data_IF_476090124005
#
_entry.id   IF_476090124005
#
_cell.length_a   1.000
_cell.length_b   1.000
_cell.length_c   1.000
_cell.angle_alpha   90.00
_cell.angle_beta   90.00
_cell.angle_gamma   90.00
#
_symmetry.space_group_name_H-M   'P 1'
#
loop_
_entity.id
_entity.type
_entity.pdbx_description
1 polymer ?
#
# COMPACT_ATOMS: atom_id res chain seq x y z
N UNK A 1 0.49 -28.67 14.53
CA UNK A 1 1.15 -28.58 13.14
C UNK A 1 0.98 -27.22 12.26
N UNK A 2 -0.40 -26.40 12.43
CA UNK A 2 -0.33 -25.52 11.74
C UNK A 2 0.45 -24.08 11.69
N UNK A 3 0.63 -24.14 13.55
CA UNK A 3 1.34 -22.83 13.91
C UNK A 3 3.26 -23.41 13.23
N UNK A 4 4.00 -24.46 13.10
CA UNK A 4 5.11 -24.45 13.09
C UNK A 4 5.02 -24.24 11.05
N UNK A 5 3.96 -24.65 10.87
CA UNK A 5 3.96 -24.14 9.13
C UNK A 5 3.72 -22.51 8.92
N UNK A 6 2.92 -22.54 9.33
CA UNK A 6 2.70 -20.49 9.36
C UNK A 6 4.35 -20.11 9.73
N UNK A 7 5.06 -20.58 10.72
CA UNK A 7 5.94 -19.85 11.01
C UNK A 7 7.44 -19.84 9.93
N UNK A 8 6.98 -21.03 9.15
CA UNK A 8 7.96 -21.55 8.30
C UNK A 8 7.90 -20.64 6.86
N UNK A 9 6.40 -20.48 6.86
CA UNK A 9 5.77 -20.11 5.58
C UNK A 9 6.09 -18.37 5.54
N UNK A 10 5.95 -17.55 7.25
CA UNK A 10 6.28 -16.32 7.17
C UNK A 10 8.19 -15.99 6.99
N UNK A 11 8.94 -16.90 7.31
CA UNK A 11 10.49 -17.04 7.46
C UNK A 11 10.83 -16.96 6.06
N UNK A 12 9.94 -17.71 5.33
CA UNK A 12 10.16 -18.13 3.35
C UNK A 12 9.94 -16.34 2.99
N UNK A 13 8.47 -16.19 3.28
CA UNK A 13 8.38 -14.95 2.26
C UNK A 13 8.81 -13.32 2.54
N UNK A 14 9.16 -13.46 3.96
CA UNK A 14 10.16 -12.12 4.36
C UNK A 14 11.26 -12.39 3.60
N UNK A 15 11.99 -13.47 3.67
CA UNK A 15 13.67 -13.52 2.77
C UNK A 15 13.35 -13.07 1.84
N UNK A 16 12.22 -13.28 0.51
CA UNK A 16 12.45 -12.13 -0.38
C UNK A 16 12.23 -11.06 -0.41
N UNK A 17 13.32 -9.76 -0.84
CA UNK A 17 13.30 -8.83 -1.03
C UNK A 17 12.28 -8.12 -2.54
N UNK A 18 11.32 -7.95 -1.86
CA UNK A 18 10.37 -7.64 -2.45
C UNK A 18 9.98 -5.72 -2.41
N UNK A 19 10.60 -5.35 -1.82
CA UNK A 19 10.80 -3.96 -2.24
C UNK A 19 10.10 -3.11 -3.18
N UNK A 20 9.29 -1.88 -3.13
CA UNK A 20 7.97 -1.96 -4.39
C UNK A 20 8.70 -1.85 -5.51
N UNK A 21 10.26 -0.98 -5.78
CA UNK A 21 11.07 -0.91 -6.99
C UNK A 21 11.58 -2.10 -7.07
N UNK A 22 11.37 -3.19 -6.70
CA UNK A 22 12.06 -4.60 -7.66
C UNK A 22 10.73 -5.72 -7.81
N UNK A 23 11.44 -6.95 -8.37
CA UNK A 23 10.53 -7.66 -8.89
C UNK A 23 9.82 -8.19 -7.40
N UNK A 24 8.97 -9.24 -7.81
CA UNK A 24 7.81 -9.80 -6.95
C UNK A 24 8.23 -11.04 -7.30
N UNK A 25 8.29 -11.58 -8.85
CA UNK A 25 8.25 -12.67 -9.37
C UNK A 25 9.12 -13.54 -8.53
N UNK A 26 9.95 -13.96 -7.95
CA UNK A 26 10.57 -14.87 -7.23
C UNK A 26 9.79 -15.63 -6.00
N UNK A 27 9.21 -14.62 -5.50
CA UNK A 27 8.30 -14.75 -4.65
C UNK A 27 6.64 -15.51 -5.17
N UNK A 28 6.00 -14.90 -6.39
CA UNK A 28 4.89 -15.16 -6.86
C UNK A 28 5.59 -16.62 -7.78
N UNK A 29 6.39 -17.06 -8.13
CA UNK A 29 6.87 -18.88 -8.20
C UNK A 29 7.02 -19.48 -6.80
N UNK A 30 7.37 -18.85 -5.99
CA UNK A 30 7.56 -19.87 -4.72
C UNK A 30 5.85 -20.09 -4.49
N UNK A 31 5.22 -18.89 -4.21
CA UNK A 31 3.38 -19.32 -4.14
C UNK A 31 3.08 -20.16 -5.10
N UNK A 32 2.96 -20.21 -5.87
CA UNK A 32 2.22 -20.59 -7.59
C UNK A 32 2.63 -22.46 -7.09
N UNK A 33 4.32 -22.47 -7.10
CA UNK A 33 4.72 -23.96 -6.45
C UNK A 33 3.96 -24.63 -5.40
N UNK A 34 4.31 -23.88 -4.42
CA UNK A 34 3.52 -24.05 -3.15
C UNK A 34 2.09 -24.25 -3.66
N UNK A 35 1.23 -23.90 -4.13
CA UNK A 35 -0.14 -24.45 -4.28
C UNK A 35 -0.38 -25.22 -5.45
N UNK A 36 0.24 -25.67 -6.09
CA UNK A 36 0.38 -26.39 -7.00
C UNK A 36 0.81 -27.62 -6.34
N UNK A 37 1.79 -27.85 -5.60
CA UNK A 37 1.73 -28.60 -4.61
C UNK A 37 0.91 -29.55 -3.73
N UNK A 38 -0.02 -28.85 -3.42
CA UNK A 38 -1.17 -29.17 -2.86
C UNK A 38 -2.83 -29.27 -3.68
N UNK A 39 -2.21 -29.29 -5.65
CA UNK A 39 -3.25 -29.22 -6.21
C UNK A 39 -4.50 -28.17 -6.58
N UNK A 40 -3.85 -27.02 -5.85
CA UNK A 40 -4.67 -25.77 -6.48
C UNK A 40 -3.80 -25.06 -7.24
N UNK A 41 -4.97 -24.66 -8.87
CA UNK A 41 -4.35 -23.95 -9.59
C UNK A 41 -4.39 -22.68 -9.64
N UNK A 42 -3.34 -21.93 -9.68
CA UNK A 42 -3.19 -20.32 -9.54
C UNK A 42 -3.16 -19.57 -11.10
N UNK A 43 -3.30 -18.25 -10.74
CA UNK A 43 -3.08 -17.55 -12.52
C UNK A 43 -2.22 -16.14 -11.87
N UNK A 44 -1.19 -16.44 -12.93
CA UNK A 44 -0.82 -14.79 -12.65
C UNK A 44 -1.16 -13.93 -13.76
N UNK A 45 -0.99 -12.65 -13.25
CA UNK A 45 -1.09 -11.45 -13.87
C UNK A 45 -0.62 -10.78 -13.97
N UNK A 46 0.43 -10.41 -15.27
CA UNK A 46 1.73 -9.58 -15.28
C UNK A 46 1.48 -8.28 -15.15
N UNK A 47 2.34 -7.08 -14.90
CA UNK A 47 1.84 -5.55 -15.08
C UNK A 47 2.48 -5.98 -16.69
N UNK A 48 2.66 -4.52 -17.35
CA UNK A 48 2.85 -4.31 -18.39
C UNK A 48 4.41 -4.27 -19.03
N UNK A 49 5.35 -4.38 -17.88
CA UNK A 49 6.72 -4.75 -17.81
C UNK A 49 7.20 -6.24 -17.78
N UNK A 50 6.23 -6.65 -17.43
CA UNK A 50 6.32 -8.77 -16.89
C UNK A 50 7.66 -8.44 -15.71
N UNK A 51 7.81 -7.39 -15.10
CA UNK A 51 9.00 -7.71 -14.27
C UNK A 51 7.98 -7.55 -12.90
N UNK A 52 7.09 -7.57 -12.45
CA UNK A 52 6.28 -8.07 -11.83
C UNK A 52 4.44 -9.15 -11.76
N UNK A 53 3.83 -9.46 -10.89
CA UNK A 53 3.11 -10.15 -11.18
C UNK A 53 1.98 -10.15 -9.75
N UNK A 54 0.94 -10.38 -10.21
CA UNK A 54 -0.38 -10.50 -9.35
C UNK A 54 -0.74 -12.13 -9.14
N UNK A 55 -1.16 -12.58 -8.08
CA UNK A 55 -1.56 -14.01 -8.18
C UNK A 55 -3.33 -14.32 -7.44
N UNK A 56 -3.89 -14.71 -8.57
CA UNK A 56 -5.52 -15.23 -8.05
C UNK A 56 -5.39 -16.91 -8.25
N UNK A 57 -6.05 -17.57 -7.10
CA UNK A 57 -5.92 -18.39 -6.94
C UNK A 57 -7.89 -19.15 -6.25
N UNK A 58 -8.26 -19.87 -6.59
CA UNK A 58 -9.64 -20.36 -5.71
C UNK A 58 -9.47 -22.06 -5.09
N UNK A 59 -9.91 -22.20 -4.36
CA UNK A 59 -10.20 -23.04 -3.06
C UNK A 59 -11.34 -23.57 -3.12
N UNK A 60 -12.19 -24.75 -3.42
CA UNK A 60 -13.35 -25.20 -3.58
C UNK A 60 -13.88 -25.34 -4.67
N UNK A 61 -15.51 -24.74 -4.56
CA UNK A 61 -16.19 -25.15 -5.22
C UNK A 61 -16.13 -23.54 -6.61
N UNK A 62 -15.93 -23.47 -8.14
CA UNK A 62 -16.16 -22.94 -8.91
C UNK A 62 -17.20 -22.02 -9.78
N UNK A 63 -17.86 -22.81 -9.08
CA UNK A 63 -19.85 -22.44 -9.44
C UNK A 63 -20.57 -21.38 -9.29
N UNK A 64 -19.67 -20.51 -8.09
CA UNK A 64 -20.40 -19.90 -6.99
C UNK A 64 -19.16 -18.75 -6.89
N UNK A 65 -19.63 -17.68 -5.85
CA UNK A 65 -19.02 -16.53 -5.22
C UNK A 65 -18.31 -16.82 -3.62
N UNK A 66 -17.00 -16.69 -3.50
CA UNK A 66 -17.11 -17.19 -2.23
C UNK A 66 -16.04 -16.04 -1.05
N UNK A 67 -15.27 -16.11 -0.23
CA UNK A 67 -14.81 -15.12 0.52
C UNK A 67 -13.09 -15.00 0.02
N UNK A 68 -12.90 -14.01 -0.44
CA UNK A 68 -11.09 -13.50 -0.84
C UNK A 68 -10.61 -13.04 -0.04
N UNK A 69 -9.37 -14.10 0.08
CA UNK A 69 -7.80 -13.69 1.04
C UNK A 69 -6.98 -12.48 0.73
N UNK A 70 -7.09 -11.11 1.03
CA UNK A 70 -5.90 -10.62 -0.28
C UNK A 70 -5.28 -9.91 0.60
N UNK A 71 -4.20 -9.26 0.18
CA UNK A 71 -2.99 -8.98 0.70
C UNK A 71 -2.16 -8.76 -0.38
N UNK A 72 -1.27 -7.66 -0.16
CA UNK A 72 -0.05 -7.40 -1.18
C UNK A 72 1.56 -7.73 -0.88
N UNK A 73 2.60 -8.04 -1.45
CA UNK A 73 3.71 -8.79 -1.72
C UNK A 73 4.83 -7.59 -1.27
N UNK A 74 4.52 -6.92 -1.83
CA UNK A 74 5.48 -5.49 -2.09
C UNK A 74 5.58 -5.43 -0.07
N UNK A 75 6.59 -4.47 -0.02
CA UNK A 75 7.00 -3.97 1.24
C UNK A 75 7.49 -2.33 1.07
N UNK A 76 7.89 -1.47 1.91
CA UNK A 76 8.75 -0.12 1.87
C UNK A 76 9.89 -0.26 1.91
N UNK A 77 10.52 -0.09 1.15
CA UNK A 77 12.36 0.45 1.23
C UNK A 77 12.71 0.56 2.75
N UNK A 78 13.95 -0.07 3.19
CA UNK A 78 14.26 -0.67 4.12
C UNK A 78 15.83 0.79 4.54
N UNK A 79 15.99 1.17 3.49
CA UNK A 79 17.42 2.45 3.21
C UNK A 79 16.91 3.91 4.31
N UNK A 80 18.26 3.74 4.47
CA UNK A 80 18.01 4.95 5.99
C UNK A 80 17.20 4.65 6.98
N UNK A 81 17.32 3.41 7.44
CA UNK A 81 16.41 2.81 8.79
C UNK A 81 17.45 1.95 9.74
N UNK A 82 17.39 2.69 10.52
CA UNK A 82 18.58 1.79 11.68
C UNK A 82 18.01 0.58 12.33
N UNK A 83 18.11 -1.02 11.35
CA UNK A 83 17.98 -1.93 11.70
C UNK A 83 18.63 -2.80 12.50
N UNK A 84 18.27 -3.07 13.83
CA UNK A 84 18.88 -3.88 14.82
C UNK A 84 19.41 -5.38 14.44
N UNK A 85 18.71 -5.92 13.27
CA UNK A 85 18.81 -6.85 12.65
C UNK A 85 18.49 -6.95 10.71
N UNK A 86 18.94 -8.02 10.45
CA UNK A 86 18.65 -8.44 8.68
C UNK A 86 17.16 -8.13 8.19
N UNK A 87 16.98 -7.01 7.83
CA UNK A 87 15.15 -6.15 7.97
C UNK A 87 14.34 -8.09 6.72
N UNK A 88 15.04 -8.68 6.08
CA UNK A 88 14.69 -9.65 5.38
C UNK A 88 15.09 -11.41 5.75
N UNK A 89 15.71 -11.09 7.28
CA UNK A 89 15.53 -12.48 7.98
C UNK A 89 14.86 -12.62 9.22
N UNK A 90 14.02 -13.53 9.44
CA UNK A 90 12.92 -13.22 10.66
C UNK A 90 13.37 -13.49 11.98
N UNK A 91 13.74 -12.51 12.49
CA UNK A 91 14.13 -12.36 13.99
C UNK A 91 12.75 -12.56 15.05
N UNK A 92 13.23 -13.76 15.96
CA UNK A 92 11.98 -13.26 17.03
C UNK A 92 12.96 -12.73 18.62
N UNK A 93 12.02 -12.03 18.59
CA UNK A 93 12.50 -11.31 20.43
C UNK A 93 11.48 -11.42 21.21
N UNK A 94 11.00 -11.14 22.31
CA UNK A 94 9.80 -11.19 23.40
C UNK A 94 8.67 -11.70 22.85
N UNK A 95 8.70 -12.59 22.05
CA UNK A 95 7.56 -13.33 21.70
C UNK A 95 6.83 -12.70 20.37
N UNK A 96 7.96 -11.65 19.77
CA UNK A 96 7.22 -11.04 18.48
C UNK A 96 8.46 -11.39 17.88
N UNK A 97 7.83 -11.31 15.92
CA UNK A 97 8.38 -11.45 15.21
C UNK A 97 8.85 -10.04 14.20
N UNK A 98 10.12 -9.82 14.28
CA UNK A 98 10.86 -8.67 13.24
C UNK A 98 11.34 -9.30 12.28
N UNK A 99 10.76 -8.20 11.23
CA UNK A 99 11.50 -8.17 9.46
C UNK A 99 10.82 -7.55 9.00
N UNK A 100 10.87 -7.19 7.82
CA UNK A 100 10.42 -5.95 6.98
C UNK A 100 8.92 -7.12 6.19
N UNK A 101 7.87 -6.68 6.39
CA UNK A 101 6.90 -7.37 5.87
C UNK A 101 6.34 -8.23 6.90
N UNK A 102 6.84 -8.36 8.12
CA UNK A 102 6.13 -9.29 9.17
C UNK A 102 4.65 -9.07 9.56
N UNK A 103 4.59 -7.60 9.63
CA UNK A 103 3.27 -6.71 10.08
C UNK A 103 2.55 -6.53 8.71
N UNK A 104 3.23 -6.01 7.81
CA UNK A 104 2.44 -5.18 6.43
C UNK A 104 3.39 -6.05 5.44
N UNK A 105 2.34 -6.96 4.50
CA UNK A 105 1.65 -7.74 5.14
C UNK A 105 1.91 -9.04 5.15
N UNK A 106 3.19 -9.57 4.68
CA UNK A 106 3.57 -10.86 4.21
C UNK A 106 3.19 -12.20 5.34
N UNK A 107 2.94 -11.78 6.14
CA UNK A 107 2.49 -12.65 7.61
C UNK A 107 1.01 -13.14 7.13
N UNK A 108 0.28 -12.49 6.58
CA UNK A 108 -1.21 -12.68 6.39
C UNK A 108 -1.36 -13.43 5.19
N UNK A 109 -0.06 -13.24 4.32
CA UNK A 109 -0.28 -14.58 2.77
C UNK A 109 0.47 -15.51 3.41
N UNK A 110 1.48 -15.50 3.95
CA UNK A 110 2.26 -16.90 4.88
C UNK A 110 0.88 -17.73 5.53
N UNK A 111 -0.25 -16.84 6.17
CA UNK A 111 -1.17 -17.54 7.51
C UNK A 111 -2.20 -18.14 6.07
N UNK A 112 -2.54 -17.40 5.14
CA UNK A 112 -3.66 -17.85 4.32
C UNK A 112 -2.98 -19.24 3.49
N UNK A 113 -1.35 -19.11 2.82
CA UNK A 113 -1.24 -20.13 2.61
C UNK A 113 -0.82 -21.78 3.73
N UNK A 114 -0.66 -21.25 4.91
CA UNK A 114 -0.32 -22.32 5.60
C UNK A 114 -1.91 -23.18 5.87
N UNK A 115 -2.88 -22.43 5.51
CA UNK A 115 -4.65 -23.19 5.75
C UNK A 115 -5.29 -23.77 4.34
N UNK A 116 -4.24 -23.74 3.34
CA UNK A 116 -4.46 -24.12 1.95
C UNK A 116 -4.55 -25.99 2.52
N UNK A 117 -4.42 -26.95 3.22
CA UNK A 117 -4.29 -27.96 3.05
C UNK A 117 -5.52 -28.18 4.21
N UNK A 118 -5.91 -27.59 5.03
CA UNK A 118 -6.53 -27.06 6.19
C UNK A 118 -7.69 -27.34 5.34
N UNK A 119 -8.06 -26.16 4.62
CA UNK A 119 -9.39 -25.78 3.65
C UNK A 119 -9.99 -27.05 2.59
N UNK A 120 -8.75 -27.23 1.98
CA UNK A 120 -9.22 -28.48 1.27
C UNK A 120 -9.35 -29.87 1.73
N UNK A 121 -8.68 -30.12 2.83
CA UNK A 121 -9.25 -31.42 3.88
C UNK A 121 -10.81 -31.15 4.37
N UNK A 122 -11.15 -30.13 4.40
CA UNK A 122 -12.84 -29.65 5.09
C UNK A 122 -13.49 -29.87 3.79
N UNK A 123 -13.55 -30.01 2.50
CA UNK A 123 -14.36 -29.93 1.33
C UNK A 123 -15.01 -28.68 1.67
N UNK A 124 -15.01 -27.36 0.83
CA UNK A 124 -15.48 -26.18 1.09
C UNK A 124 -16.83 -26.12 0.51
N UNK A 125 -17.60 -25.81 0.91
CA UNK A 125 -19.33 -25.74 0.55
C UNK A 125 -18.96 -24.49 -0.34
N UNK A 126 -18.63 -23.33 -0.18
CA UNK A 126 -18.49 -22.10 -0.01
C UNK A 126 -16.63 -21.65 -0.86
N UNK A 127 -16.60 -21.35 -2.11
CA UNK A 127 -15.00 -21.19 -2.60
C UNK A 127 -14.08 -20.06 -1.28
N UNK A 128 -13.01 -20.42 -1.37
CA UNK A 128 -11.88 -19.27 -0.53
C UNK A 128 -10.91 -19.18 -2.12
N UNK A 129 -11.16 -17.56 -2.20
CA UNK A 129 -9.86 -17.08 -3.27
C UNK A 129 -8.65 -16.60 -2.60
N UNK A 130 -7.59 -16.50 -2.69
CA UNK A 130 -6.50 -16.05 -2.54
C UNK A 130 -6.37 -15.18 -3.73
N UNK A 131 -5.89 -13.56 -3.51
CA UNK A 131 -5.81 -12.61 -4.37
C UNK A 131 -4.66 -11.67 -3.95
N UNK A 132 -3.51 -12.12 -4.33
CA UNK A 132 -1.82 -11.44 -3.68
C UNK A 132 -1.67 -10.39 -5.06
N UNK A 133 -1.46 -9.21 -4.76
CA UNK A 133 -0.73 -7.89 -5.38
C UNK A 133 0.27 -7.27 -5.03
N UNK A 134 0.90 -6.90 -5.88
CA UNK A 134 2.24 -6.04 -6.14
C UNK A 134 1.74 -4.32 -5.80
N UNK A 135 3.15 -3.56 -5.32
CA UNK A 135 2.74 -2.15 -5.80
C UNK A 135 1.29 -1.57 -5.09
N UNK A 136 1.37 -2.35 -3.70
CA UNK A 136 0.50 -1.36 -2.98
C UNK A 136 0.90 -0.15 -2.47
N UNK A 137 2.22 -0.06 -1.66
CA UNK A 137 2.82 0.91 -1.00
C UNK A 137 3.04 2.24 -1.83
N UNK A 138 3.30 1.92 -2.87
CA UNK A 138 3.22 2.82 -4.15
C UNK A 138 1.76 3.47 -4.67
N UNK A 139 0.94 3.04 -3.79
CA UNK A 139 -0.40 3.49 -4.43
C UNK A 139 -1.85 2.27 -4.99
N UNK A 140 -1.46 1.52 -4.45
CA UNK A 140 -2.13 -0.03 -4.91
C UNK A 140 -2.69 -0.02 -6.65
N UNK A 141 -0.99 0.38 -7.37
CA UNK A 141 -1.85 0.89 -8.67
C UNK A 141 -1.40 -1.19 -9.46
N UNK A 142 -1.00 -1.79 -8.51
CA UNK A 142 -0.61 -3.61 -9.24
C UNK A 142 -1.82 -3.84 -9.00
N UNK A 143 -2.70 -3.69 -8.32
CA UNK A 143 -4.04 -4.91 -7.54
C UNK A 143 -4.87 -4.18 -9.03
N UNK A 144 -5.09 -3.03 -9.70
CA UNK A 144 -5.97 -3.03 -10.66
C UNK A 144 -5.76 -3.85 -11.66
N UNK A 145 -4.73 -4.17 -12.45
CA UNK A 145 -5.36 -5.46 -13.46
C UNK A 145 -5.58 -6.86 -13.13
N UNK A 146 -5.37 -7.35 -11.52
CA UNK A 146 -6.07 -8.22 -10.80
C UNK A 146 -7.58 -8.17 -10.85
N UNK A 147 -8.18 -6.90 -10.68
CA UNK A 147 -9.60 -6.42 -9.93
C UNK A 147 -9.69 -6.38 -11.82
N UNK A 148 -9.24 -5.99 -12.45
CA UNK A 148 -9.87 -5.70 -14.00
C UNK A 148 -10.19 -7.69 -14.54
N UNK A 149 -9.44 -8.23 -14.32
CA UNK A 149 -9.27 -9.91 -14.46
C UNK A 149 -10.32 -10.52 -13.71
N UNK A 150 -10.82 -10.30 -12.71
CA UNK A 150 -12.22 -11.02 -11.63
C UNK A 150 -12.77 -10.13 -12.18
N UNK A 151 -13.09 -8.87 -12.82
CA UNK A 151 -14.42 -8.07 -13.24
C UNK A 151 -14.65 -9.38 -14.69
N UNK A 152 -13.93 -9.54 -15.33
CA UNK A 152 -13.94 -10.64 -16.63
C UNK A 152 -14.61 -11.43 -16.52
N UNK A 153 -14.26 -12.36 -14.97
CA UNK A 153 -15.08 -13.40 -14.49
C UNK A 153 -16.46 -13.50 -14.42
N UNK A 154 -17.14 -14.74 -14.68
CA UNK A 154 -18.77 -14.63 -14.86
C UNK A 154 -19.00 -14.68 -13.13
N UNK A 155 -17.97 -15.53 -12.34
CA UNK A 155 -18.25 -15.44 -10.58
C UNK A 155 -17.43 -14.82 -10.18
N UNK A 156 -17.53 -14.04 -9.16
CA UNK A 156 -16.44 -13.12 -8.07
C UNK A 156 -16.95 -13.12 -7.06
N UNK A 157 -15.80 -12.73 -5.64
CA UNK A 157 -16.20 -13.17 -4.90
C UNK A 157 -17.01 -12.20 -4.04
N UNK A 158 -17.71 -12.90 -3.24
CA UNK A 158 -18.96 -11.96 -2.54
C UNK A 158 -18.49 -10.96 -1.43
N UNK A 159 -17.27 -11.42 -1.36
CA UNK A 159 -16.70 -10.23 0.33
C UNK A 159 -15.35 -10.70 -0.03
N UNK A 160 -14.78 -9.45 0.59
CA UNK A 160 -12.50 -9.31 0.83
C UNK A 160 -12.39 -9.35 1.97
N UNK A 161 -11.62 -9.97 2.50
CA UNK A 161 -10.94 -9.90 3.59
C UNK A 161 -9.36 -9.30 2.92
N UNK A 162 -9.23 -8.09 3.29
CA UNK A 162 -7.27 -7.53 3.15
C UNK A 162 -6.89 -8.21 4.11
N UNK A 163 -5.60 -8.31 4.50
CA UNK A 163 -5.38 -8.54 5.83
C UNK A 163 -3.80 -7.71 6.72
N UNK A 164 -4.56 -6.39 6.35
CA UNK A 164 -3.83 -5.33 6.38
C UNK A 164 -3.62 -4.91 8.19
N UNK A 165 -2.73 -4.87 8.90
CA UNK A 165 -2.35 -4.43 10.11
C UNK A 165 -3.01 -3.91 10.81
N UNK A 166 -4.10 -4.51 11.48
CA UNK A 166 -5.79 -3.69 12.26
C UNK A 166 -5.20 -3.81 13.99
N UNK A 167 -4.10 -4.93 14.22
CA UNK A 167 -4.80 -5.07 15.47
C UNK A 167 -5.81 -6.08 15.95
N UNK A 168 -6.21 -7.16 14.96
CA UNK A 168 -7.05 -7.92 14.93
C UNK A 168 -8.66 -7.64 14.90
N UNK A 169 -8.52 -6.01 14.74
CA UNK A 169 -10.03 -5.67 14.73
C UNK A 169 -10.86 -5.26 13.49
N UNK A 170 -11.79 -5.53 12.97
CA UNK A 170 -12.28 -5.36 12.08
C UNK A 170 -12.41 -3.93 11.53
N UNK A 171 -11.95 -3.55 10.30
CA UNK A 171 -11.95 -1.89 9.94
C UNK A 171 -12.66 -2.25 8.56
N UNK A 172 -13.98 -1.20 8.87
CA UNK A 172 -14.94 -1.68 7.51
C UNK A 172 -15.08 -0.69 6.60
N UNK A 173 -14.16 0.81 7.06
CA UNK A 173 -13.90 1.76 5.79
C UNK A 173 -12.41 2.76 6.23
N UNK A 174 -12.32 3.54 5.33
CA UNK A 174 -11.27 4.13 5.78
C UNK A 174 -11.36 5.74 4.60
N UNK A 175 -10.72 6.65 5.19
CA UNK A 175 -10.95 7.57 4.20
C UNK A 175 -9.83 7.84 2.98
N UNK A 176 -10.76 8.06 1.53
CA UNK A 176 -10.36 8.29 0.70
C UNK A 176 -8.60 9.14 0.93
N UNK A 177 -7.71 8.73 -0.81
CA UNK A 177 -6.66 9.53 -0.63
C UNK A 177 -6.16 10.21 -1.65
N UNK A 178 -5.77 11.39 -1.69
CA UNK A 178 -5.49 12.39 -2.98
C UNK A 178 -4.38 13.03 -2.54
N UNK A 179 -3.47 13.22 -3.80
CA UNK A 179 -1.98 13.74 -3.08
C UNK A 179 -1.15 14.59 -4.80
N UNK A 180 -1.05 16.02 -3.81
CA UNK A 180 -0.55 16.68 -5.17
C UNK A 180 1.02 16.87 -5.01
N UNK A 181 1.69 16.95 -6.07
CA UNK A 181 2.53 18.18 -5.79
C UNK A 181 3.00 18.88 -6.89
N UNK A 182 3.69 20.22 -5.83
CA UNK A 182 3.41 21.39 -6.60
C UNK A 182 4.95 21.79 -7.12
N UNK A 183 4.78 22.21 -8.11
CA UNK A 183 6.50 22.92 -8.68
C UNK A 183 6.48 24.35 -8.94
N UNK A 184 7.23 24.87 -8.50
CA UNK A 184 7.10 26.69 -8.22
C UNK A 184 8.31 26.55 -9.24
N UNK A 185 8.26 27.02 -10.18
CA UNK A 185 9.71 27.81 -11.09
C UNK A 185 9.73 29.19 -11.00
N UNK A 186 10.63 30.16 -10.49
CA UNK A 186 10.73 31.40 -10.46
C UNK A 186 12.06 31.99 -10.91
N UNK A 187 13.07 32.89 -11.29
CA UNK A 187 14.31 33.13 -11.88
C UNK A 187 15.10 33.52 -10.61
N UNK A 188 16.26 33.15 -10.95
CA UNK A 188 17.34 33.13 -10.01
C UNK A 188 18.48 34.79 -10.47
N UNK A 189 18.31 35.16 -9.34
CA UNK A 189 18.98 36.56 -8.98
C UNK A 189 20.21 36.54 -8.09
N UNK A 190 21.01 37.88 -7.69
CA UNK A 190 22.10 38.21 -6.44
C UNK A 190 20.89 38.27 -5.63
N UNK A 191 21.08 37.98 -4.42
CA UNK A 191 19.92 38.02 -3.10
C UNK A 191 20.44 39.57 -2.82
N UNK A 192 21.10 40.74 -3.22
CA UNK A 192 21.59 42.03 -2.74
C UNK A 192 20.45 42.71 -3.96
N UNK A 193 19.83 41.72 -5.17
CA UNK A 193 19.10 42.48 -6.13
C UNK A 193 17.81 41.84 -5.90
N UNK A 194 17.42 41.67 -5.24
CA UNK A 194 15.82 40.69 -5.36
C UNK A 194 14.70 41.06 -6.27
N UNK A 195 14.68 42.23 -6.64
CA UNK A 195 13.46 42.40 -7.59
C UNK A 195 14.07 42.23 -8.92
N UNK A 196 14.75 41.88 -9.03
CA UNK A 196 15.35 41.08 -10.39
C UNK A 196 15.17 39.59 -10.63
N UNK A 197 14.70 39.20 -9.48
CA UNK A 197 14.65 37.55 -9.50
C UNK A 197 12.86 37.34 -9.19
N UNK A 198 12.65 36.18 -8.91
CA UNK A 198 11.35 35.93 -8.65
C UNK A 198 11.75 34.75 -7.66
N UNK A 199 11.02 34.30 -6.46
CA UNK A 199 11.14 33.66 -5.42
C UNK A 199 10.71 32.95 -5.65
N UNK A 200 11.19 31.30 -5.70
CA UNK A 200 9.74 30.24 -5.52
C UNK A 200 9.79 30.18 -4.55
N UNK A 201 10.41 30.35 -3.56
CA UNK A 201 9.84 29.61 -2.15
C UNK A 201 9.09 30.77 -1.48
N UNK A 202 9.12 31.88 -1.75
CA UNK A 202 7.97 32.97 -1.28
C UNK A 202 6.88 32.77 -1.65
N UNK A 203 6.53 32.21 -2.94
CA UNK A 203 5.38 31.68 -3.54
C UNK A 203 5.44 30.60 -2.81
N UNK A 204 5.83 29.79 -2.82
CA UNK A 204 5.52 28.52 -1.79
C UNK A 204 5.14 28.71 -1.05
N UNK A 205 5.46 29.30 0.15
CA UNK A 205 5.25 29.60 1.27
C UNK A 205 3.48 30.50 1.23
N UNK A 206 3.74 31.37 0.64
CA UNK A 206 2.20 32.22 0.10
C UNK A 206 1.03 31.12 0.00
N UNK A 207 1.29 30.28 -1.21
CA UNK A 207 0.01 29.10 -1.59
C UNK A 207 -0.03 28.17 -0.14
N UNK A 208 1.23 27.99 0.54
CA UNK A 208 1.06 26.58 1.84
C UNK A 208 0.09 27.15 2.68
N UNK A 209 0.46 28.79 2.61
CA UNK A 209 -0.95 29.93 3.80
C UNK A 209 -1.85 29.69 3.18
N UNK A 210 -1.99 29.42 2.21
CA UNK A 210 -3.32 29.94 1.24
C UNK A 210 -4.43 28.20 1.42
N UNK A 211 -3.62 27.37 1.05
CA UNK A 211 -4.09 26.06 1.43
C UNK A 211 -4.53 25.56 3.27
N UNK A 212 -3.61 26.27 3.96
CA UNK A 212 -4.17 26.32 5.13
C UNK A 212 -5.01 26.63 6.07
N UNK A 213 -4.96 27.96 4.83
CA UNK A 213 -6.89 28.68 5.32
C UNK A 213 -7.90 28.16 5.30
N UNK A 214 -7.37 27.96 3.72
CA UNK A 214 -8.82 26.63 3.37
C UNK A 214 -9.29 25.62 3.98
N UNK A 215 -8.30 24.93 4.42
CA UNK A 215 -8.28 24.13 5.23
C UNK A 215 -9.02 24.27 7.12
N UNK A 216 -8.55 25.33 7.45
CA UNK A 216 -9.37 25.85 8.86
C UNK A 216 -10.70 25.95 8.35
N UNK A 217 -11.21 26.45 6.88
CA UNK A 217 -12.87 26.81 6.97
C UNK A 217 -13.30 25.21 6.55
N UNK A 218 -12.86 24.06 6.48
CA UNK A 218 -13.41 23.02 6.26
C UNK A 218 -14.54 22.29 7.17
N UNK A 219 -13.30 22.35 8.54
CA UNK A 219 -14.51 21.76 9.64
C UNK A 219 -16.14 22.52 10.35
N UNK A 220 -16.29 23.99 9.25
CA UNK A 220 -17.41 24.22 9.31
C UNK A 220 -18.58 24.48 8.61
N UNK A 221 -18.33 23.14 7.31
CA UNK A 221 -18.84 23.07 6.18
C UNK A 221 -18.91 21.23 5.91
N UNK A 222 -17.77 20.71 6.63
CA UNK A 222 -17.41 19.65 6.60
C UNK A 222 -18.68 18.07 6.45
N UNK A 223 -18.78 16.84 5.91
CA UNK A 223 -19.34 15.74 6.28
C UNK A 223 -18.84 15.76 7.67
N UNK A 224 -19.66 15.10 9.16
CA UNK A 224 -19.02 14.45 9.93
C UNK A 224 -19.59 12.92 10.07
N UNK A 225 -18.20 12.24 10.57
CA UNK A 225 -18.83 11.10 10.85
C UNK A 225 -18.11 10.69 11.87
N UNK A 226 -18.48 10.45 12.78
CA UNK A 226 -17.94 10.39 14.43
C UNK A 226 -17.22 8.36 14.51
N UNK A 227 -17.21 7.68 13.26
CA UNK A 227 -16.98 6.09 13.03
C UNK A 227 -15.55 6.50 12.85
N UNK A 228 -15.09 7.78 12.74
CA UNK A 228 -13.53 8.14 11.98
C UNK A 228 -12.86 8.55 13.52
N UNK A 229 -12.03 8.60 14.12
CA UNK A 229 -10.89 9.28 14.91
C UNK A 229 -10.65 10.68 15.07
N UNK A 230 -10.69 11.08 13.16
CA UNK A 230 -10.56 12.32 12.88
C UNK A 230 -12.08 12.38 12.28
N UNK A 231 -12.95 12.77 12.56
CA UNK A 231 -14.37 13.12 12.16
C UNK A 231 -14.65 14.18 10.63
N UNK A 232 -13.89 14.33 10.90
CA UNK A 232 -13.97 15.04 9.49
C UNK A 232 -13.01 14.57 7.90
N UNK A 233 -12.80 15.22 6.89
CA UNK A 233 -11.69 15.59 5.86
C UNK A 233 -10.67 16.33 6.16
N UNK A 234 -9.73 15.68 6.15
CA UNK A 234 -8.43 16.38 6.49
C UNK A 234 -7.78 17.03 5.16
N UNK A 235 -6.24 17.48 5.23
CA UNK A 235 -5.52 18.72 4.80
C UNK A 235 -4.30 18.66 5.25
N UNK A 236 -3.39 17.71 4.63
CA UNK A 236 -1.65 18.23 5.31
C UNK A 236 -0.84 18.08 4.38
N UNK A 237 0.21 19.54 4.79
CA UNK A 237 1.15 19.93 3.72
C UNK A 237 2.56 18.98 4.35
N UNK A 238 3.05 18.14 3.85
CA UNK A 238 4.07 17.70 3.42
C UNK A 238 5.37 17.78 3.45
N UNK A 239 6.65 16.98 2.80
CA UNK A 239 7.47 17.68 2.68
C UNK A 239 7.73 18.77 1.49
N UNK A 240 9.05 19.83 1.60
CA UNK A 240 8.82 20.88 0.68
C UNK A 240 10.58 20.74 0.49
N UNK A 241 10.90 21.18 -0.20
CA UNK A 241 12.45 21.79 -0.69
C UNK A 241 12.19 22.98 -1.78
N UNK A 242 13.40 23.48 -1.77
CA UNK A 242 13.87 24.95 -2.27
C UNK A 242 15.03 25.38 -2.66
N UNK A 243 15.29 26.50 -3.12
CA UNK A 243 16.22 27.10 -3.00
C UNK A 243 17.97 26.38 -3.11
N UNK A 244 19.07 27.08 -3.48
CA UNK A 244 20.68 26.75 -3.51
C UNK A 244 21.21 26.92 -2.50
N UNK A 245 21.38 28.50 -2.30
CA UNK A 245 22.20 29.15 -1.41
C UNK A 245 22.01 30.39 -1.24
N UNK A 246 22.15 31.20 0.14
CA UNK A 246 21.52 31.81 0.44
C UNK A 246 21.54 32.95 -0.52
N UNK A 247 22.68 33.83 -0.78
CA UNK A 247 23.01 34.33 -1.77
C UNK A 247 22.27 34.61 -3.25
N UNK A 248 21.45 33.47 -3.64
CA UNK A 248 20.69 33.33 -4.40
C UNK A 248 19.28 33.67 -4.30
N UNK A 249 18.42 34.28 -4.96
CA UNK A 249 17.14 34.29 -4.96
C UNK A 249 16.64 32.84 -5.82
N UNK A 250 15.60 31.92 -5.13
CA UNK A 250 15.90 30.94 -5.28
C UNK A 250 14.59 30.26 -6.30
N UNK A 251 15.05 29.75 -7.52
CA UNK A 251 14.28 29.87 -8.97
C UNK A 251 13.61 28.36 -9.24
N UNK A 252 13.44 27.82 -8.07
CA UNK A 252 13.16 26.64 -7.72
C UNK A 252 12.17 26.69 -6.33
N UNK A 253 11.48 25.84 -6.00
CA UNK A 253 10.94 25.18 -5.04
C UNK A 253 9.64 23.97 -5.34
N UNK A 254 9.56 22.61 -4.65
CA UNK A 254 8.74 21.93 -4.79
C UNK A 254 8.12 21.34 -2.93
N UNK A 255 6.97 21.23 -2.76
CA UNK A 255 6.02 20.94 -1.96
C UNK A 255 4.94 19.80 -2.33
N UNK A 256 4.73 18.54 -1.02
CA UNK A 256 3.68 18.21 -1.61
C UNK A 256 2.48 18.42 -0.73
N UNK A 257 1.26 18.03 -0.86
CA UNK A 257 0.35 17.76 0.34
C UNK A 257 -0.55 16.56 -0.13
N UNK A 258 -1.66 16.36 0.52
CA UNK A 258 -2.79 15.11 0.67
C UNK A 258 -3.86 15.59 1.24
N UNK A 259 -4.88 14.99 0.91
CA UNK A 259 -6.28 15.11 1.46
C UNK A 259 -6.47 13.64 1.56
N UNK A 260 -6.98 13.90 3.04
CA UNK A 260 -8.05 12.48 3.28
C UNK A 260 -9.51 12.93 3.25
N UNK A 261 -10.07 12.05 2.73
CA UNK A 261 -11.31 12.60 2.22
C UNK A 261 -12.85 11.52 2.92
N UNK A 262 -13.52 12.26 3.73
CA UNK A 262 -14.46 11.00 3.98
C UNK A 262 -15.27 10.70 2.41
N UNK A 263 -15.97 9.13 2.84
CA UNK A 263 -16.80 8.69 1.60
C UNK A 263 -18.21 9.55 1.46
N UNK A 264 -18.88 9.99 0.55
CA UNK A 264 -19.40 10.29 0.48
C UNK A 264 -19.17 12.27 0.00
N UNK A 265 -18.16 12.29 0.57
CA UNK A 265 -17.44 13.77 0.30
C UNK A 265 -17.43 14.02 -1.57
N UNK A 266 -17.85 14.90 -1.89
CA UNK A 266 -17.33 15.50 -3.51
C UNK A 266 -15.87 15.27 -3.45
N UNK A 267 -14.80 15.09 -4.11
CA UNK A 267 -13.79 14.98 -4.93
C UNK A 267 -13.16 15.61 -6.19
N UNK A 268 -13.99 16.21 -6.45
CA UNK A 268 -14.31 17.19 -7.58
C UNK A 268 -13.72 19.08 -6.84
#
# INVERSE_FOLDING_TARGET
MTELRSRQLIEKLISFDTTSHYSNLELMAFVQDYLNGHGVESRLVHDSTGTKANLYATLGPTDRGGIMLSGHTDVVPVDGQDWATDPFTVTEKDGKLYGRGTSDMKSFIAIALAFVPEFLKRGLSTPIHLAFSHDEEVGCIGVRSLIKMMNEQPIRPIMGIIGEPTTMKVINAHKGKQSWRVHIRGRAAHSAYPVEGVNAVEIAADLICHIRNVYKTVPEHALIDDGYRVPHSTLHVGPIEGGRALNIVPDHCEFAFEFRVLPGEDQA
#
